data_IF_583165118515
#
_entry.id   IF_583165118515
#
_cell.length_a   1.000
_cell.length_b   1.000
_cell.length_c   1.000
_cell.angle_alpha   90.00
_cell.angle_beta   90.00
_cell.angle_gamma   90.00
#
_symmetry.space_group_name_H-M   'P 1'
#
loop_
_entity.id
_entity.type
_entity.pdbx_description
1 polymer ?
#
# COMPACT_ATOMS: atom_id res chain seq x y z
N UNK A 1 4.26 -6.62 -13.60
CA UNK A 1 4.53 -5.33 -13.73
C UNK A 1 3.49 -4.64 -15.27
N UNK A 2 2.82 -4.01 -14.68
CA UNK A 2 1.91 -3.32 -15.91
C UNK A 2 1.95 -1.82 -16.03
N UNK A 3 3.05 -1.33 -15.18
CA UNK A 3 3.02 0.48 -15.47
C UNK A 3 4.08 0.82 -13.98
N UNK A 4 4.67 1.70 -15.13
CA UNK A 4 5.96 1.97 -13.80
C UNK A 4 6.35 3.76 -14.63
N UNK A 5 6.11 4.62 -14.08
CA UNK A 5 6.38 6.43 -14.44
C UNK A 5 7.65 6.91 -13.81
N UNK A 6 8.50 6.06 -13.09
CA UNK A 6 9.45 6.49 -11.99
C UNK A 6 8.83 7.02 -10.72
N UNK A 7 7.53 7.31 -10.64
CA UNK A 7 7.35 7.70 -9.58
C UNK A 7 6.64 7.13 -9.02
N UNK A 8 5.66 5.73 -9.41
CA UNK A 8 4.82 4.78 -8.82
C UNK A 8 4.61 3.39 -9.99
N UNK A 9 4.41 2.20 -9.07
CA UNK A 9 4.81 1.07 -10.07
C UNK A 9 3.41 0.23 -9.49
N UNK A 10 2.98 -0.14 -10.71
CA UNK A 10 1.58 -1.19 -10.37
C UNK A 10 2.10 -2.21 -10.96
N UNK A 11 1.66 -3.81 -10.46
CA UNK A 11 1.82 -4.93 -10.42
C UNK A 11 0.15 -5.51 -10.32
N UNK A 12 -0.02 -6.10 -11.48
CA UNK A 12 -1.43 -7.13 -11.28
C UNK A 12 -1.11 -8.80 -11.51
N UNK A 13 -2.18 -9.14 -10.82
CA UNK A 13 -1.88 -10.43 -10.36
C UNK A 13 -3.26 -11.04 -10.96
N UNK A 14 -3.85 -12.23 -11.60
CA UNK A 14 -5.01 -12.89 -11.26
C UNK A 14 -5.91 -13.75 -9.71
N UNK A 15 -6.54 -13.48 -9.94
CA UNK A 15 -7.39 -13.81 -8.52
C UNK A 15 -8.29 -15.09 -8.62
N UNK A 16 -8.59 -15.39 -7.40
CA UNK A 16 -9.60 -17.02 -7.54
C UNK A 16 -10.54 -16.20 -7.47
N UNK A 17 -11.13 -16.55 -9.03
CA UNK A 17 -12.67 -16.13 -9.32
C UNK A 17 -13.39 -16.56 -10.64
N UNK A 18 -14.65 -17.18 -10.53
CA UNK A 18 -15.30 -17.70 -11.69
C UNK A 18 -15.02 -16.78 -13.27
N UNK A 19 -15.28 -15.59 -13.13
CA UNK A 19 -14.90 -14.44 -14.05
C UNK A 19 -13.45 -14.24 -13.59
N UNK A 20 -12.90 -14.04 -14.69
CA UNK A 20 -11.19 -13.56 -14.98
C UNK A 20 -11.32 -11.91 -14.12
N UNK A 21 -10.69 -12.00 -12.90
CA UNK A 21 -10.87 -10.92 -11.90
C UNK A 21 -8.92 -10.79 -11.84
N UNK A 22 -8.59 -9.49 -11.71
CA UNK A 22 -7.52 -9.17 -11.01
C UNK A 22 -7.59 -8.31 -9.60
N UNK A 23 -5.80 -8.75 -8.89
CA UNK A 23 -5.99 -7.82 -7.64
C UNK A 23 -4.61 -6.85 -8.30
N UNK A 24 -4.35 -5.74 -8.11
CA UNK A 24 -3.52 -4.32 -7.98
C UNK A 24 -2.73 -4.12 -6.80
N UNK A 25 -1.38 -4.13 -6.88
CA UNK A 25 0.05 -3.49 -6.47
C UNK A 25 -0.03 -2.37 -6.59
N UNK A 26 0.03 -1.28 -6.19
CA UNK A 26 0.72 0.18 -6.28
C UNK A 26 1.58 0.26 -5.08
N UNK A 27 2.88 0.94 -6.05
CA UNK A 27 3.89 1.46 -4.79
C UNK A 27 4.10 2.59 -5.35
N UNK A 28 4.20 3.84 -4.51
CA UNK A 28 5.25 4.62 -4.74
C UNK A 28 6.60 4.37 -4.80
N UNK A 29 7.42 5.07 -5.30
CA UNK A 29 8.80 5.17 -5.00
C UNK A 29 9.40 5.33 -4.25
N UNK A 30 10.23 5.23 -3.46
CA UNK A 30 11.04 5.88 -2.19
C UNK A 30 11.34 7.23 -2.49
N UNK A 31 11.68 8.13 -2.12
CA UNK A 31 11.76 9.50 -2.08
C UNK A 31 13.13 9.48 -1.25
N UNK A 32 14.24 10.46 -1.93
CA UNK A 32 15.15 11.03 -1.19
C UNK A 32 14.86 11.69 -0.21
N UNK A 33 16.14 10.93 0.74
CA UNK A 33 16.39 11.78 1.76
C UNK A 33 16.13 13.39 2.39
N UNK A 34 16.07 14.61 3.08
CA UNK A 34 15.68 15.80 3.40
C UNK A 34 17.53 15.76 3.18
N UNK A 35 17.25 16.92 2.68
CA UNK A 35 18.82 17.50 2.50
C UNK A 35 19.45 18.59 3.63
N UNK A 36 20.58 17.80 4.12
CA UNK A 36 20.99 18.87 5.46
C UNK A 36 21.64 19.98 4.54
N UNK A 37 20.74 20.94 4.23
CA UNK A 37 21.40 22.15 4.00
C UNK A 37 22.00 23.07 5.05
N UNK A 38 21.67 22.69 6.41
CA UNK A 38 22.62 23.34 7.62
C UNK A 38 23.90 22.97 8.00
N UNK A 39 24.05 21.74 7.57
CA UNK A 39 25.43 20.88 6.69
C UNK A 39 26.38 21.35 5.90
N UNK A 40 25.73 21.47 4.21
CA UNK A 40 25.90 22.10 3.56
C UNK A 40 26.49 23.81 4.09
N UNK A 41 25.82 24.21 4.23
CA UNK A 41 26.05 25.82 4.74
C UNK A 41 27.32 26.16 5.43
N UNK A 42 27.33 25.19 6.56
CA UNK A 42 28.59 24.96 7.79
C UNK A 42 30.05 24.35 6.64
N UNK A 43 29.74 24.21 6.00
CA UNK A 43 30.74 23.51 5.05
C UNK A 43 31.51 24.48 3.68
N UNK A 44 30.67 25.79 3.92
CA UNK A 44 30.88 26.52 3.00
C UNK A 44 30.11 26.95 1.68
N UNK A 45 29.24 26.00 1.48
CA UNK A 45 29.12 26.02 0.37
C UNK A 45 27.50 26.63 0.06
N UNK A 46 27.65 27.77 -0.53
CA UNK A 46 25.83 29.01 -0.77
C UNK A 46 24.96 28.00 -1.20
N UNK A 47 23.84 28.05 -0.29
CA UNK A 47 22.70 27.80 -1.12
C UNK A 47 22.20 28.13 -2.78
N UNK A 48 21.78 27.86 -3.49
CA UNK A 48 21.49 27.80 -4.87
C UNK A 48 21.43 26.53 -5.45
N UNK A 49 21.71 26.56 -7.10
CA UNK A 49 20.91 25.23 -7.90
C UNK A 49 21.69 24.27 -7.23
N UNK A 50 22.64 24.12 -7.16
CA UNK A 50 23.70 23.04 -6.76
C UNK A 50 22.81 22.25 -5.60
N UNK A 51 21.97 22.97 -4.72
CA UNK A 51 21.87 21.97 -3.60
C UNK A 51 20.43 21.23 -4.41
N UNK A 52 19.84 21.13 -5.74
CA UNK A 52 18.87 20.61 -6.05
C UNK A 52 19.97 19.53 -6.69
N UNK A 53 20.92 19.32 -7.27
CA UNK A 53 21.43 18.17 -7.64
C UNK A 53 22.20 17.11 -6.55
N UNK A 54 22.82 18.15 -5.50
CA UNK A 54 23.28 17.67 -3.85
C UNK A 54 21.88 16.46 -3.29
N UNK A 55 20.59 17.14 -3.48
CA UNK A 55 19.50 15.87 -3.16
C UNK A 55 19.02 14.96 -3.66
N UNK A 56 19.39 14.86 -5.34
CA UNK A 56 19.45 14.18 -6.14
C UNK A 56 20.39 12.85 -5.99
N UNK A 57 21.52 13.34 -4.62
CA UNK A 57 22.82 12.72 -4.28
C UNK A 57 23.89 12.56 -5.21
N UNK A 58 23.65 13.53 -6.42
CA UNK A 58 24.97 13.81 -7.16
C UNK A 58 26.26 14.18 -6.46
N UNK A 59 27.19 13.40 -7.14
CA UNK A 59 28.85 14.29 -6.37
C UNK A 59 28.95 15.69 -7.33
N UNK A 60 29.38 16.18 -7.10
CA UNK A 60 29.84 17.76 -7.68
C UNK A 60 31.01 17.77 -7.35
N UNK A 61 32.13 18.50 -8.36
CA UNK A 61 32.99 19.50 -8.02
C UNK A 61 32.94 21.13 -8.50
N UNK A 62 33.34 21.29 -6.71
CA UNK A 62 33.36 22.85 -6.60
C UNK A 62 34.04 23.88 -7.69
N UNK A 63 34.13 24.85 -7.85
CA UNK A 63 35.01 26.24 -8.39
C UNK A 63 36.42 25.99 -8.10
N UNK A 64 36.40 25.91 -6.35
CA UNK A 64 37.44 25.57 -5.61
C UNK A 64 38.33 24.54 -5.77
N UNK A 65 38.00 23.74 -6.67
CA UNK A 65 38.56 21.72 -6.58
C UNK A 65 37.84 21.05 -6.06
N UNK A 66 37.02 20.89 -4.45
CA UNK A 66 36.51 20.66 -4.06
C UNK A 66 35.54 19.35 -4.54
N UNK A 67 35.30 17.77 -4.07
CA UNK A 67 34.81 16.96 -4.59
C UNK A 67 33.81 16.87 -2.92
N UNK A 68 31.97 17.19 -3.69
CA UNK A 68 31.38 17.24 -2.50
C UNK A 68 30.34 16.18 -3.09
N UNK A 69 29.85 14.99 -2.87
CA UNK A 69 28.93 13.54 -2.27
C UNK A 69 27.66 14.38 -1.92
N UNK A 70 26.51 14.27 -2.71
CA UNK A 70 25.47 14.72 -2.05
C UNK A 70 24.64 13.45 -0.97
N UNK A 71 25.19 12.46 -1.41
CA UNK A 71 24.74 10.85 -0.39
C UNK A 71 24.86 11.51 0.58
N UNK A 72 26.20 11.99 1.13
CA UNK A 72 26.54 12.41 2.39
C UNK A 72 26.47 13.57 3.50
N UNK A 73 24.75 13.96 2.68
CA UNK A 73 24.30 15.71 3.62
C UNK A 73 22.46 15.10 3.28
N UNK A 74 22.36 13.35 2.64
CA UNK A 74 21.22 13.27 2.34
C UNK A 74 20.73 12.24 3.71
N UNK A 75 19.38 12.47 4.56
CA UNK A 75 18.84 11.97 5.37
C UNK A 75 18.44 10.47 4.93
N UNK A 76 18.24 9.68 5.75
CA UNK A 76 17.65 8.10 4.82
C UNK A 76 16.23 8.35 3.96
N UNK A 77 16.03 7.72 2.61
CA UNK A 77 15.21 7.98 1.91
C UNK A 77 13.81 7.81 2.60
N UNK A 78 13.13 8.83 2.21
CA UNK A 78 11.73 8.15 2.79
C UNK A 78 10.84 7.13 1.92
N UNK A 79 10.20 5.70 2.80
CA UNK A 79 9.66 4.76 1.93
C UNK A 79 8.02 5.48 1.16
N UNK A 80 8.08 4.88 0.17
CA UNK A 80 7.08 5.22 -0.53
C UNK A 80 5.62 4.38 -0.47
N UNK A 81 4.75 4.82 -0.36
CA UNK A 81 3.42 4.39 0.16
C UNK A 81 3.36 3.28 -0.85
N UNK A 82 2.36 1.92 0.06
CA UNK A 82 2.17 1.09 -0.64
C UNK A 82 0.85 0.74 -0.68
N UNK A 83 -0.51 0.38 -1.35
CA UNK A 83 -1.57 -0.16 -1.51
C UNK A 83 -2.02 -1.13 -2.07
N UNK A 84 -2.79 -2.33 -1.63
CA UNK A 84 -2.93 -3.35 -3.01
C UNK A 84 -5.19 -2.81 -2.80
N UNK A 85 -5.05 -3.39 -4.14
CA UNK A 85 -6.58 -3.35 -4.26
C UNK A 85 -7.39 -4.68 -4.91
N UNK A 86 -7.95 -5.65 -4.35
CA UNK A 86 -8.38 -7.05 -4.76
C UNK A 86 -9.79 -6.86 -5.78
N UNK A 87 -9.94 -6.86 -6.48
CA UNK A 87 -11.48 -7.48 -7.33
C UNK A 87 -11.89 -8.97 -6.04
N UNK A 88 -12.82 -9.13 -7.08
CA UNK A 88 -13.65 -10.37 -6.18
C UNK A 88 -12.68 -11.39 -5.61
N UNK A 89 -12.66 -12.39 -5.28
CA UNK A 89 -11.88 -13.45 -5.08
C UNK A 89 -11.96 -13.95 -3.65
N UNK A 90 -11.52 -15.62 -4.13
CA UNK A 90 -11.54 -17.16 -2.68
C UNK A 90 -10.88 -16.88 -2.24
N UNK A 91 -9.77 -16.88 -1.56
CA UNK A 91 -8.28 -17.13 -0.69
C UNK A 91 -7.55 -17.69 -2.25
N UNK A 92 -6.09 -16.95 -2.53
CA UNK A 92 -5.28 -17.63 -3.58
C UNK A 92 -3.77 -16.87 -3.31
N UNK A 93 -2.90 -17.24 -3.15
CA UNK A 93 -1.25 -17.20 -3.02
C UNK A 93 -1.17 -16.01 -3.75
N UNK A 94 -1.84 -15.46 -4.61
CA UNK A 94 -1.65 -14.49 -5.78
C UNK A 94 -1.89 -13.15 -4.79
N UNK A 95 -3.25 -12.91 -4.04
CA UNK A 95 -3.53 -12.15 -2.94
C UNK A 95 -2.95 -11.96 -1.76
N UNK A 96 -2.09 -13.13 -1.08
CA UNK A 96 -0.45 -12.74 -0.18
C UNK A 96 0.25 -12.12 -0.95
N UNK A 97 0.78 -12.71 -2.05
CA UNK A 97 2.03 -11.71 -2.64
C UNK A 97 1.32 -10.24 -2.68
N UNK A 98 0.35 -10.03 -3.40
CA UNK A 98 0.10 -8.47 -3.18
C UNK A 98 0.17 -7.80 -2.33
N UNK A 99 -0.59 -8.35 -1.39
CA UNK A 99 -0.60 -7.52 -0.36
C UNK A 99 0.70 -7.55 1.01
N UNK A 100 1.25 -8.14 0.48
CA UNK A 100 2.94 -8.38 1.36
C UNK A 100 3.45 -6.74 1.92
N UNK A 101 3.29 -6.79 2.61
CA UNK A 101 3.69 -5.80 3.68
C UNK A 101 2.99 -4.17 2.95
N UNK A 102 2.09 -3.91 2.58
CA UNK A 102 1.03 -2.85 1.70
C UNK A 102 0.88 -1.96 3.16
N UNK A 103 0.49 -0.57 3.47
CA UNK A 103 0.10 0.36 3.96
C UNK A 103 -1.41 0.18 3.69
N UNK A 104 -1.88 0.15 2.91
CA UNK A 104 -3.53 0.18 2.76
C UNK A 104 -3.90 -1.39 2.30
N UNK A 105 -4.45 -2.25 2.27
CA UNK A 105 -5.20 -3.08 1.66
C UNK A 105 -6.63 -2.98 1.68
N UNK A 106 -7.34 -3.04 0.21
CA UNK A 106 -8.92 -2.97 -0.39
C UNK A 106 -9.11 -4.39 -0.57
N UNK A 107 -10.19 -5.01 0.07
CA UNK A 107 -10.20 -6.48 -0.19
C UNK A 107 -11.89 -6.94 0.18
N UNK A 108 -12.58 -7.53 -0.87
CA UNK A 108 -13.74 -7.80 -0.42
C UNK A 108 -14.09 -8.92 0.67
N UNK A 109 -15.09 -8.45 1.59
CA UNK A 109 -15.36 -9.49 2.37
C UNK A 109 -16.81 -9.67 1.78
N UNK A 110 -17.45 -10.27 1.34
CA UNK A 110 -19.01 -10.79 0.94
C UNK A 110 -19.57 -11.05 1.92
N UNK A 111 -19.27 -12.22 2.89
CA UNK A 111 -19.68 -13.06 3.91
C UNK A 111 -19.20 -13.14 4.90
N UNK A 112 -20.06 -13.20 6.40
CA UNK A 112 -19.59 -13.50 7.24
C UNK A 112 -18.47 -14.79 7.56
N UNK A 113 -18.26 -15.31 8.62
CA UNK A 113 -17.14 -16.62 8.76
C UNK A 113 -18.55 -17.75 8.76
N UNK A 114 -19.05 -17.47 9.09
CA UNK A 114 -20.19 -18.83 9.46
C UNK A 114 -20.69 -19.27 7.84
N UNK A 115 -20.42 -18.30 6.90
CA UNK A 115 -20.86 -18.83 5.40
C UNK A 115 -19.33 -18.45 4.43
N UNK A 116 -18.24 -18.87 5.34
CA UNK A 116 -16.78 -19.12 4.28
C UNK A 116 -16.96 -19.98 2.98
N UNK A 117 -17.98 -21.50 3.33
CA UNK A 117 -17.88 -22.38 2.23
C UNK A 117 -18.43 -21.62 1.12
N UNK A 118 -19.79 -21.32 1.58
CA UNK A 118 -20.32 -20.19 0.36
C UNK A 118 -19.69 -18.89 -0.47
N UNK A 119 -18.87 -18.11 0.30
CA UNK A 119 -18.33 -17.70 -0.25
C UNK A 119 -17.24 -18.06 -0.74
N UNK A 120 -16.21 -19.20 -0.45
CA UNK A 120 -15.36 -19.75 -1.55
C UNK A 120 -15.67 -20.80 -3.15
N UNK A 121 -16.94 -21.08 -2.52
CA UNK A 121 -17.64 -21.87 -3.95
C UNK A 121 -18.33 -21.00 -5.21
N UNK A 122 -18.35 -19.44 -4.35
CA UNK A 122 -18.69 -18.58 -5.38
C UNK A 122 -17.28 -17.55 -5.77
N UNK A 123 -16.55 -17.73 -5.58
CA UNK A 123 -15.37 -17.27 -5.69
C UNK A 123 -15.27 -15.83 -4.86
N UNK A 124 -15.30 -15.83 -3.99
CA UNK A 124 -15.38 -14.86 -3.08
C UNK A 124 -15.06 -15.26 -1.26
N UNK A 125 -14.42 -14.21 -0.79
CA UNK A 125 -14.21 -14.49 0.57
C UNK A 125 -15.18 -14.36 1.80
N UNK A 126 -15.19 -14.85 3.21
CA UNK A 126 -15.59 -14.18 4.40
C UNK A 126 -15.13 -13.09 4.97
N UNK A 127 -15.81 -12.38 5.89
CA UNK A 127 -15.17 -11.38 6.59
C UNK A 127 -13.45 -11.31 7.43
N UNK A 128 -13.85 -13.20 7.88
CA UNK A 128 -12.76 -13.83 8.64
C UNK A 128 -11.35 -13.84 7.64
N UNK A 129 -11.62 -14.38 6.54
CA UNK A 129 -10.78 -14.44 5.08
C UNK A 129 -10.02 -13.33 5.23
N UNK A 130 -10.56 -12.59 4.94
CA UNK A 130 -10.05 -10.92 4.53
C UNK A 130 -9.11 -10.30 5.14
N UNK A 131 -9.45 -10.75 7.15
CA UNK A 131 -8.99 -10.30 7.96
C UNK A 131 -7.71 -10.83 8.33
N UNK A 132 -7.83 -12.42 7.96
CA UNK A 132 -6.03 -13.11 8.08
C UNK A 132 -5.53 -13.20 7.17
N UNK A 133 -5.52 -12.42 5.94
CA UNK A 133 -5.10 -12.05 4.79
C UNK A 133 -4.11 -11.21 4.81
N UNK A 134 -4.82 -10.01 5.61
CA UNK A 134 -4.40 -8.55 6.01
C UNK A 134 -3.10 -8.66 7.25
N UNK A 135 -3.50 -9.74 8.14
CA UNK A 135 -2.47 -10.37 9.44
C UNK A 135 -1.39 -10.83 8.80
N UNK A 136 -1.58 -12.03 7.88
CA UNK A 136 -0.63 -12.74 7.39
C UNK A 136 0.47 -11.75 6.17
N UNK A 137 -0.35 -10.93 5.65
CA UNK A 137 0.88 -9.76 4.55
C UNK A 137 1.44 -9.11 5.63
N UNK A 138 1.20 -8.47 6.87
CA UNK A 138 1.66 -7.77 7.65
C UNK A 138 0.89 -6.04 7.04
N UNK A 139 -0.09 -6.34 6.45
CA UNK A 139 -1.05 -4.96 6.00
C UNK A 139 -0.90 -3.82 7.24
N UNK A 140 -1.20 -2.76 7.17
CA UNK A 140 -0.92 -1.75 8.20
C UNK A 140 -2.75 -1.57 8.51
N UNK A 141 -3.66 -1.61 7.51
CA UNK A 141 -5.31 -0.92 7.51
C UNK A 141 -5.47 -1.59 6.43
N UNK A 142 -6.66 -2.39 6.65
CA UNK A 142 -7.22 -3.09 5.31
C UNK A 142 -8.97 -2.17 5.50
N UNK A 143 -9.25 -2.37 4.53
CA UNK A 143 -10.42 -1.56 4.05
C UNK A 143 -11.76 -2.99 3.37
N UNK A 144 -12.78 -3.33 4.30
CA UNK A 144 -13.40 -4.36 3.66
C UNK A 144 -14.61 -3.53 2.59
N UNK A 145 -14.88 -4.37 1.54
CA UNK A 145 -15.85 -3.84 0.67
C UNK A 145 -16.54 -4.99 0.19
N UNK A 146 -17.76 -4.75 -0.64
CA UNK A 146 -18.17 -5.65 -1.80
C UNK A 146 -19.17 -6.29 -0.39
N UNK A 147 -19.60 -5.97 0.33
CA UNK A 147 -20.31 -6.61 1.53
C UNK A 147 -21.87 -6.72 0.47
N UNK A 148 -21.88 -8.53 1.06
CA UNK A 148 -23.46 -8.76 0.20
C UNK A 148 -24.72 -7.99 0.54
N UNK A 149 -25.47 -7.64 -0.03
CA UNK A 149 -26.95 -7.29 -0.30
C UNK A 149 -27.90 -7.64 0.87
N UNK A 150 -27.67 -8.97 1.07
CA UNK A 150 -28.15 -9.68 2.10
C UNK A 150 -28.20 -8.90 3.74
N UNK A 151 -27.30 -8.06 3.67
CA UNK A 151 -27.02 -7.51 5.03
C UNK A 151 -27.31 -5.86 4.64
N UNK A 152 -28.47 -5.42 6.55
CA UNK A 152 -28.43 -4.14 6.62
C UNK A 152 -26.96 -3.40 6.83
N UNK A 153 -27.56 -2.39 7.38
CA UNK A 153 -26.51 -1.67 8.08
C UNK A 153 -25.64 -2.43 9.30
N UNK A 154 -26.74 -2.89 10.12
CA UNK A 154 -26.67 -3.53 11.46
C UNK A 154 -25.84 -5.00 10.65
N UNK A 155 -25.79 -5.35 9.90
CA UNK A 155 -25.39 -6.66 9.54
C UNK A 155 -23.72 -6.35 8.64
N UNK A 156 -23.81 -5.25 8.19
CA UNK A 156 -22.33 -4.25 7.76
C UNK A 156 -21.59 -4.23 8.65
N UNK A 157 -22.27 -3.86 10.08
CA UNK A 157 -21.33 -3.30 11.84
C UNK A 157 -21.04 -4.53 12.19
N UNK A 158 -22.01 -5.84 11.92
CA UNK A 158 -21.59 -7.46 12.57
C UNK A 158 -20.36 -7.71 11.56
N UNK A 159 -20.13 -7.81 10.90
CA UNK A 159 -19.21 -8.13 9.49
C UNK A 159 -18.66 -7.58 9.59
N UNK A 160 -17.57 -5.80 10.30
CA UNK A 160 -16.94 -5.34 10.28
C UNK A 160 -16.67 -5.38 11.72
N UNK A 161 -17.07 -6.08 12.99
CA UNK A 161 -16.94 -6.55 14.06
C UNK A 161 -15.68 -7.96 14.04
N UNK A 162 -16.47 -8.69 13.23
CA UNK A 162 -15.42 -10.14 12.87
C UNK A 162 -14.18 -10.17 12.35
N UNK A 163 -14.40 -9.11 11.36
CA UNK A 163 -12.88 -8.79 10.90
C UNK A 163 -12.23 -8.21 11.98
N UNK A 164 -12.59 -7.06 12.44
CA UNK A 164 -11.77 -6.15 14.10
C UNK A 164 -11.25 -7.55 15.13
N UNK A 165 -12.18 -8.37 15.07
CA UNK A 165 -11.48 -9.58 15.99
C UNK A 165 -10.24 -10.40 15.48
N UNK A 166 -10.29 -10.60 14.21
CA UNK A 166 -8.76 -11.10 13.43
C UNK A 166 -7.71 -9.83 12.72
N UNK A 167 -8.08 -8.64 13.18
CA UNK A 167 -7.32 -7.31 12.33
C UNK A 167 -8.21 -6.48 12.82
N UNK A 168 -7.35 -5.88 13.70
CA UNK A 168 -8.17 -4.69 14.13
C UNK A 168 -8.22 -3.52 13.60
N UNK A 169 -7.17 -2.96 12.92
CA UNK A 169 -6.73 -2.05 12.05
C UNK A 169 -8.08 -2.36 10.85
N UNK A 170 -9.22 -2.41 10.75
CA UNK A 170 -9.85 -2.52 9.75
C UNK A 170 -11.50 -1.56 9.52
N UNK A 171 -11.43 -1.03 8.75
CA UNK A 171 -12.82 0.03 7.97
C UNK A 171 -13.47 -0.44 7.23
N UNK A 172 -14.80 -0.30 7.02
CA UNK A 172 -15.69 -0.59 6.39
C UNK A 172 -15.81 0.77 5.24
N UNK A 173 -15.65 -0.24 3.67
CA UNK A 173 -15.66 1.07 2.74
C UNK A 173 -17.33 1.70 2.70
N UNK A 174 -17.10 2.90 2.32
CA UNK A 174 -18.44 3.92 2.09
C UNK A 174 -18.07 4.10 1.11
N UNK A 175 -19.10 4.52 0.25
CA UNK A 175 -19.58 5.48 -1.17
C UNK A 175 -18.75 6.88 -1.01
N UNK A 176 -17.64 7.56 -1.74
CA UNK A 176 -17.02 8.44 -1.66
C UNK A 176 -16.36 9.05 -0.24
N UNK A 177 -16.17 7.69 0.20
CA UNK A 177 -14.91 8.03 1.53
C UNK A 177 -13.77 8.07 0.59
N UNK A 178 -13.43 9.02 1.31
CA UNK A 178 -11.53 9.10 1.26
C UNK A 178 -10.34 9.22 2.39
N UNK A 179 -9.39 8.42 1.40
CA UNK A 179 -8.54 7.32 2.46
C UNK A 179 -7.24 7.65 2.21
N UNK A 180 -6.57 7.85 2.70
CA UNK A 180 -5.49 8.63 3.43
C UNK A 180 -4.78 6.73 3.10
N UNK A 181 -3.40 6.80 2.20
CA UNK A 181 -2.35 5.97 2.45
C UNK A 181 -1.38 5.82 3.20
#
# INVERSE_FOLDING_TARGET
>A
LVFDDGAYTVTAQPLNHPVECYGYRIEEHDKPGALDAAALIADGIKPGPLFQRLKHGETVTLEDGRVINGQDYLAPPQPGKKLAIFGDTAPCPSALRLAGGVNVMVHEATLEAAMEEKANSRGHSSTRQAAQLAREAGVRKLIVTHVSSRYDVRGAESLLAECREVFPACELAEDFAQLTV
#
